data_IF_845346442459
#
_entry.id   IF_845346442459
#
_cell.length_a   1.000
_cell.length_b   1.000
_cell.length_c   1.000
_cell.angle_alpha   90.00
_cell.angle_beta   90.00
_cell.angle_gamma   90.00
#
_symmetry.space_group_name_H-M   'P 1'
#
loop_
_entity.id
_entity.type
_entity.pdbx_description
1 polymer ?
#
# COMPACT_ATOMS: atom_id res chain seq x y z
N UNK A 1 -2.22 -22.07 22.56
CA UNK A 1 -2.50 -20.70 22.02
C UNK A 1 -4.62 -20.74 21.88
N UNK A 2 -4.76 -20.31 23.07
CA UNK A 2 -6.60 -19.79 22.67
C UNK A 2 -6.99 -19.39 21.40
N UNK A 3 -7.93 -19.06 20.96
CA UNK A 3 -8.75 -18.78 19.46
C UNK A 3 -8.38 -16.82 20.30
N UNK A 4 -8.44 -16.28 21.35
CA UNK A 4 -8.71 -15.27 21.65
C UNK A 4 -7.15 -14.33 21.48
N UNK A 5 -5.96 -15.52 21.79
CA UNK A 5 -4.60 -14.74 21.90
C UNK A 5 -4.40 -14.84 20.09
N UNK A 6 -4.39 -15.96 19.55
CA UNK A 6 -4.98 -15.72 17.77
C UNK A 6 -5.25 -14.30 17.44
N UNK A 7 -6.37 -14.39 17.81
CA UNK A 7 -6.90 -13.29 17.08
C UNK A 7 -6.60 -11.58 17.29
N UNK A 8 -5.57 -11.53 18.72
CA UNK A 8 -5.33 -10.64 19.11
C UNK A 8 -3.78 -10.20 18.69
N UNK A 9 -3.25 -11.22 18.34
CA UNK A 9 -1.71 -11.24 17.77
C UNK A 9 -2.13 -10.76 16.54
N UNK A 10 -3.28 -11.40 15.52
CA UNK A 10 -3.47 -11.17 13.94
C UNK A 10 -3.76 -9.80 14.18
N UNK A 11 -4.66 -9.68 14.83
CA UNK A 11 -5.04 -8.00 14.57
C UNK A 11 -3.65 -6.78 15.12
N UNK A 12 -3.02 -7.06 16.10
CA UNK A 12 -1.35 -6.26 16.67
C UNK A 12 -0.57 -6.22 15.15
N UNK A 13 -0.62 -7.55 14.23
CA UNK A 13 0.15 -7.17 13.57
C UNK A 13 -0.30 -6.46 12.25
N UNK A 14 -1.28 -6.97 11.88
CA UNK A 14 -2.25 -6.14 11.33
C UNK A 14 -2.07 -4.52 11.07
N UNK A 15 -2.66 -3.97 12.67
CA UNK A 15 -2.20 -2.48 12.70
C UNK A 15 -0.60 -2.50 12.78
N UNK A 16 0.27 -2.99 13.00
CA UNK A 16 2.03 -2.41 12.90
C UNK A 16 2.15 -2.27 11.34
N UNK A 17 1.61 -2.85 10.79
CA UNK A 17 1.97 -3.15 8.86
C UNK A 17 0.84 -2.35 8.76
N UNK A 18 -0.55 -2.11 8.57
CA UNK A 18 -1.10 -1.10 8.27
C UNK A 18 -0.55 0.38 8.66
N UNK A 19 -0.32 0.69 9.64
CA UNK A 19 1.14 1.74 10.34
C UNK A 19 2.17 2.41 9.13
N UNK A 20 2.82 1.21 8.47
CA UNK A 20 4.10 1.31 8.17
C UNK A 20 3.56 1.17 6.35
N UNK A 21 2.40 1.05 5.88
CA UNK A 21 1.35 1.75 4.46
C UNK A 21 1.54 3.02 4.72
N UNK A 22 0.76 3.09 6.22
CA UNK A 22 0.05 4.72 6.27
C UNK A 22 1.52 6.02 6.44
N UNK A 23 2.48 5.46 6.84
CA UNK A 23 4.20 6.28 6.40
C UNK A 23 4.95 6.20 4.80
N UNK A 24 4.48 4.73 3.95
CA UNK A 24 4.10 5.13 2.85
C UNK A 24 3.97 6.16 1.85
N UNK A 25 2.45 5.96 2.55
CA UNK A 25 1.17 6.95 1.75
C UNK A 25 1.90 8.33 1.86
N UNK A 26 1.91 8.52 3.20
CA UNK A 26 2.34 9.97 3.52
C UNK A 26 3.59 10.31 2.82
N UNK A 27 4.75 9.33 2.55
CA UNK A 27 6.09 9.58 1.98
C UNK A 27 5.65 9.67 0.08
N UNK A 28 4.78 9.12 -0.05
CA UNK A 28 4.39 9.21 -1.82
C UNK A 28 3.75 10.55 -2.14
N UNK A 29 2.99 10.82 -0.44
CA UNK A 29 2.37 12.63 -1.11
C UNK A 29 3.57 13.74 -1.01
N UNK A 30 4.73 13.10 -0.38
CA UNK A 30 5.79 14.02 -0.20
C UNK A 30 6.52 14.39 -1.50
N UNK A 31 7.07 13.15 -1.92
CA UNK A 31 7.33 12.75 -3.03
C UNK A 31 6.61 13.53 -4.47
N UNK A 32 5.35 13.37 -4.33
CA UNK A 32 4.65 13.76 -5.80
C UNK A 32 4.67 15.42 -5.41
N UNK A 33 4.46 15.82 -3.89
CA UNK A 33 4.56 17.25 -3.99
C UNK A 33 5.69 17.97 -4.50
N UNK A 34 7.10 17.51 -4.44
CA UNK A 34 8.50 18.23 -4.22
C UNK A 34 8.48 17.71 -5.82
N UNK A 35 8.51 16.59 -6.67
CA UNK A 35 8.27 16.47 -7.69
C UNK A 35 7.39 17.06 -8.77
N UNK A 36 5.98 17.67 -8.26
CA UNK A 36 5.16 18.75 -9.01
C UNK A 36 6.05 20.33 -8.93
N UNK A 37 6.35 20.59 -7.49
CA UNK A 37 7.30 21.87 -7.44
C UNK A 37 8.19 21.99 -8.61
N UNK A 38 9.50 20.77 -8.56
CA UNK A 38 10.23 21.04 -9.30
C UNK A 38 10.14 21.18 -10.71
N UNK A 39 9.00 20.60 -10.52
CA UNK A 39 8.01 21.20 -12.48
C UNK A 39 7.41 22.05 -12.89
N UNK A 40 6.94 23.02 -11.58
CA UNK A 40 5.96 23.71 -11.68
C UNK A 40 4.54 23.51 -12.06
N UNK A 41 4.55 22.39 -11.65
CA UNK A 41 2.83 21.80 -11.99
C UNK A 41 1.77 22.41 -11.62
N UNK A 42 0.50 22.83 -12.30
CA UNK A 42 -0.37 23.64 -11.48
C UNK A 42 -1.05 22.58 -9.97
N UNK A 43 -1.37 23.01 -9.77
CA UNK A 43 -2.23 22.42 -7.68
C UNK A 43 -3.52 22.03 -8.18
N UNK A 44 -4.19 22.60 -8.78
CA UNK A 44 -5.15 21.51 -9.60
C UNK A 44 -5.03 20.44 -10.20
N UNK A 45 -3.79 20.05 -10.99
CA UNK A 45 -3.53 18.81 -11.55
C UNK A 45 -2.82 18.08 -10.58
N UNK A 46 -2.20 18.54 -9.87
CA UNK A 46 -1.43 18.17 -9.06
C UNK A 46 -2.70 17.17 -7.76
N UNK A 47 -3.68 17.63 -7.29
CA UNK A 47 -4.93 17.61 -5.94
C UNK A 47 -5.71 16.48 -6.87
N UNK A 48 -5.73 16.81 -7.80
CA UNK A 48 -7.04 15.50 -9.06
C UNK A 48 -5.88 14.65 -8.95
N UNK A 49 -4.55 14.17 -9.49
CA UNK A 49 -4.13 12.92 -9.60
C UNK A 49 -3.53 12.47 -8.58
N UNK A 50 -3.38 13.49 -7.22
CA UNK A 50 -3.14 12.45 -6.00
C UNK A 50 -4.61 11.73 -5.17
N UNK A 51 -5.90 12.93 -5.11
CA UNK A 51 -7.27 12.21 -4.97
C UNK A 51 -7.30 11.10 -5.39
N UNK A 52 -7.11 10.54 -6.70
CA UNK A 52 -7.52 9.37 -7.42
C UNK A 52 -6.22 8.02 -7.17
N UNK A 53 -4.93 8.68 -6.84
CA UNK A 53 -4.46 7.50 -6.27
C UNK A 53 -3.98 7.35 -4.62
N UNK A 54 -4.52 8.35 -4.19
CA UNK A 54 -5.23 8.04 -2.88
C UNK A 54 -6.42 7.25 -2.61
N UNK A 55 -7.28 7.23 -3.18
CA UNK A 55 -8.31 6.26 -3.35
C UNK A 55 -8.20 4.60 -4.32
N UNK A 56 -7.33 5.07 -5.26
CA UNK A 56 -6.68 3.81 -5.56
C UNK A 56 -5.90 2.50 -4.74
N UNK A 57 -4.99 3.10 -4.05
CA UNK A 57 -4.66 2.81 -3.05
C UNK A 57 -5.31 2.31 -1.53
N UNK A 58 -6.74 3.25 -1.88
CA UNK A 58 -7.14 2.55 -0.25
C UNK A 58 -7.86 1.54 -0.71
N UNK A 59 -8.67 1.68 -2.04
CA UNK A 59 -9.17 0.04 -1.91
C UNK A 59 -8.28 -0.85 -1.98
N UNK A 60 -7.07 -0.78 -3.00
CA UNK A 60 -6.26 -1.96 -2.84
C UNK A 60 -5.70 -2.27 -1.51
N UNK A 61 -5.90 -1.96 -0.53
CA UNK A 61 -5.03 -1.65 1.05
C UNK A 61 -6.28 -2.56 1.91
N UNK A 62 -7.82 -2.27 1.34
CA UNK A 62 -8.91 -3.26 1.64
C UNK A 62 -8.88 -4.47 1.25
N UNK A 63 -8.86 -4.79 -0.02
CA UNK A 63 -8.32 -5.75 -0.86
C UNK A 63 -7.66 -6.94 -0.23
N UNK A 64 -6.13 -6.16 0.11
CA UNK A 64 -5.24 -7.09 0.99
C UNK A 64 -6.12 -7.58 1.89
N UNK A 65 -6.17 -6.57 3.36
CA UNK A 65 -6.85 -6.75 4.40
C UNK A 65 -8.36 -7.90 4.40
N UNK A 66 -8.61 -7.71 3.56
CA UNK A 66 -10.05 -8.69 3.08
C UNK A 66 -9.59 -10.24 3.23
N UNK A 67 -8.34 -10.52 2.21
CA UNK A 67 -7.81 -11.41 1.54
C UNK A 67 -7.06 -12.10 2.49
N UNK A 68 -6.34 -11.32 3.57
CA UNK A 68 -5.17 -12.00 4.90
C UNK A 68 -6.31 -12.19 5.94
N UNK A 69 -7.57 -11.58 6.15
CA UNK A 69 -8.41 -12.14 7.10
C UNK A 69 -8.69 -12.89 7.14
N UNK A 70 -9.49 -13.38 5.52
CA UNK A 70 -9.96 -14.89 5.02
C UNK A 70 -8.70 -15.84 5.49
N UNK A 71 -7.91 -15.93 5.33
CA UNK A 71 -6.53 -16.36 5.02
C UNK A 71 -6.21 -17.12 7.01
N UNK A 72 -6.43 -15.69 7.52
CA UNK A 72 -6.57 -15.86 9.52
C UNK A 72 -7.88 -16.70 9.73
N UNK A 73 -8.95 -16.67 8.85
CA UNK A 73 -9.77 -17.39 9.91
C UNK A 73 -9.50 -18.84 9.09
N UNK A 74 -9.48 -19.28 7.68
CA UNK A 74 -9.10 -20.95 7.90
C UNK A 74 -8.24 -21.04 8.97
N UNK A 75 -7.14 -20.45 9.31
CA UNK A 75 -6.70 -20.94 10.25
C UNK A 75 -7.23 -20.48 11.60
N UNK A 76 -7.74 -20.35 12.01
CA UNK A 76 -8.78 -20.48 13.19
C UNK A 76 -10.24 -21.67 13.47
N UNK A 77 -10.54 -21.76 12.16
CA UNK A 77 -11.58 -22.86 12.15
C UNK A 77 -10.98 -24.87 12.13
N UNK A 78 -9.55 -24.61 11.68
CA UNK A 78 -8.56 -26.10 11.70
C UNK A 78 -8.48 -26.43 12.97
N UNK A 79 -9.54 -27.11 13.53
CA UNK A 79 -9.47 -27.38 15.39
C UNK A 79 -7.53 -28.08 15.66
N UNK A 80 -6.93 -28.07 15.05
CA UNK A 80 -5.45 -28.55 15.32
C UNK A 80 -4.11 -27.95 14.61
N UNK A 81 -4.16 -27.02 16.02
CA UNK A 81 -2.96 -26.06 15.79
C UNK A 81 -1.74 -26.20 16.73
N UNK A 82 -1.33 -26.11 16.49
CA UNK A 82 0.58 -25.72 17.21
C UNK A 82 0.88 -24.70 17.02
N UNK A 83 1.60 -23.95 17.98
CA UNK A 83 2.08 -22.76 17.82
C UNK A 83 3.52 -22.12 17.21
N UNK A 84 3.60 -23.55 16.44
CA UNK A 84 4.79 -23.33 14.72
C UNK A 84 3.79 -23.05 13.87
N UNK A 85 2.50 -23.33 13.54
CA UNK A 85 1.61 -23.41 12.32
C UNK A 85 1.02 -21.83 12.56
N UNK A 86 1.29 -21.44 13.36
CA UNK A 86 0.54 -20.28 13.78
C UNK A 86 1.95 -18.86 13.43
N UNK A 87 2.99 -19.45 14.26
CA UNK A 87 4.25 -18.32 13.65
C UNK A 87 4.08 -18.36 11.99
N UNK A 88 4.29 -19.42 11.70
CA UNK A 88 4.56 -19.72 9.72
C UNK A 88 3.62 -18.59 9.15
N UNK A 89 2.32 -18.73 9.82
CA UNK A 89 1.26 -17.71 9.32
C UNK A 89 1.14 -16.15 9.22
N UNK A 90 1.95 -16.03 10.70
CA UNK A 90 1.96 -14.44 10.98
C UNK A 90 3.21 -13.82 10.22
N UNK A 91 4.07 -14.80 10.02
CA UNK A 91 5.28 -14.68 9.00
C UNK A 91 5.07 -14.15 7.75
N UNK A 92 3.62 -15.63 7.09
CA UNK A 92 3.37 -15.25 5.85
C UNK A 92 2.35 -14.08 5.65
N UNK A 93 1.47 -13.82 6.92
CA UNK A 93 0.54 -12.10 6.66
C UNK A 93 1.94 -10.91 6.27
N UNK A 94 2.85 -11.19 7.35
CA UNK A 94 3.79 -9.93 7.34
C UNK A 94 4.65 -9.71 6.40
N UNK A 95 5.14 -11.08 5.12
CA UNK A 95 5.38 -10.93 3.78
C UNK A 95 4.32 -10.07 3.09
N UNK A 96 3.56 -10.62 3.18
CA UNK A 96 2.16 -10.25 2.12
C UNK A 96 2.26 -8.74 2.28
N UNK A 97 2.29 -8.35 3.82
CA UNK A 97 2.01 -6.80 4.14
C UNK A 97 3.48 -6.33 3.21
N UNK A 98 4.31 -6.51 3.70
CA UNK A 98 5.77 -5.94 2.89
C UNK A 98 5.88 -6.18 1.57
N UNK A 99 5.02 -6.55 0.63
CA UNK A 99 5.89 -7.03 -0.40
C UNK A 99 4.74 -6.17 -1.18
N UNK A 100 3.68 -5.82 -0.80
CA UNK A 100 1.75 -5.17 -0.98
C UNK A 100 2.87 -3.89 -0.96
N UNK A 101 3.38 -3.36 0.53
CA UNK A 101 3.59 -2.22 0.71
C UNK A 101 4.96 -1.63 -0.53
N UNK A 102 5.92 -2.48 -0.74
CA UNK A 102 7.12 -2.03 -1.33
C UNK A 102 6.91 -1.99 -2.96
N UNK A 103 5.56 -2.77 -2.95
CA UNK A 103 5.06 -2.76 -5.09
C UNK A 103 4.57 -1.55 -4.86
N UNK A 104 3.36 -0.85 -4.15
CA UNK A 104 2.63 0.07 -4.19
C UNK A 104 3.74 1.39 -4.00
N UNK A 105 4.41 0.98 -3.65
CA UNK A 105 5.80 2.59 -3.09
C UNK A 105 6.16 2.57 -4.98
N UNK A 106 6.87 1.47 -5.39
CA UNK A 106 7.58 1.53 -6.20
C UNK A 106 6.84 2.33 -7.74
N UNK A 107 5.74 1.31 -7.72
CA UNK A 107 4.33 1.79 -8.67
C UNK A 107 4.08 2.86 -9.16
N UNK A 108 3.58 3.05 -7.45
CA UNK A 108 3.10 5.07 -7.43
C UNK A 108 4.37 5.82 -7.77
N UNK A 109 5.42 5.55 -7.48
CA UNK A 109 6.49 6.55 -8.18
C UNK A 109 7.11 6.79 -9.31
N UNK A 110 6.46 5.49 -10.29
CA UNK A 110 6.82 5.27 -11.40
C UNK A 110 5.67 6.22 -12.23
N UNK A 111 4.64 5.66 -11.98
CA UNK A 111 3.28 6.32 -12.32
C UNK A 111 3.40 8.21 -12.16
N UNK A 112 3.63 8.98 -11.07
CA UNK A 112 3.98 9.94 -11.20
C UNK A 112 5.50 10.70 -12.23
N UNK A 113 5.94 9.83 -11.96
CA UNK A 113 7.16 10.46 -12.86
C UNK A 113 6.40 10.47 -14.58
N UNK A 114 5.81 9.39 -14.80
CA UNK A 114 5.23 9.50 -15.59
C UNK A 114 4.01 10.41 -16.42
N UNK A 115 3.20 10.68 -15.40
CA UNK A 115 2.57 11.43 -15.13
C UNK A 115 2.78 13.35 -15.84
N UNK A 116 4.11 13.74 -15.21
CA UNK A 116 5.00 14.78 -15.43
C UNK A 116 4.99 14.85 -16.91
N UNK A 117 5.94 13.95 -17.58
CA UNK A 117 6.52 13.28 -18.39
C UNK A 117 4.97 13.58 -19.24
N UNK A 118 3.71 13.35 -18.82
CA UNK A 118 2.82 12.68 -19.81
C UNK A 118 1.75 14.86 -20.06
N UNK A 119 2.24 15.21 -19.14
CA UNK A 119 1.72 16.61 -18.68
C UNK A 119 2.80 17.34 -19.81
N UNK A 120 4.06 17.66 -19.92
CA UNK A 120 4.91 18.32 -20.16
C UNK A 120 4.84 18.37 -21.70
N UNK A 121 4.39 16.75 -22.39
CA UNK A 121 4.12 16.22 -23.48
C UNK A 121 2.67 17.03 -24.18
N UNK A 122 1.51 17.19 -23.30
CA UNK A 122 0.46 17.86 -23.89
C UNK A 122 0.44 18.91 -23.75
N UNK A 123 1.07 19.64 -22.95
CA UNK A 123 1.51 21.34 -22.71
C UNK A 123 2.32 21.77 -23.49
N UNK A 124 3.52 21.39 -24.00
CA UNK A 124 4.26 22.28 -24.80
C UNK A 124 4.08 21.36 -26.16
N UNK A 125 3.83 20.36 -26.28
CA UNK A 125 4.13 19.44 -27.75
C UNK A 125 5.43 19.17 -27.78
N UNK A 126 6.14 18.73 -26.95
CA UNK A 126 7.18 18.32 -26.78
C UNK A 126 7.24 16.92 -26.85
N UNK A 127 7.74 16.79 -27.52
CA UNK A 127 8.38 14.68 -27.71
C UNK A 127 9.64 14.44 -27.12
N UNK A 128 10.18 14.30 -26.02
CA UNK A 128 11.29 13.93 -25.52
C UNK A 128 11.28 12.00 -26.00
N UNK A 129 12.21 11.98 -27.06
CA UNK A 129 12.55 10.65 -27.26
C UNK A 129 13.86 10.58 -26.75
#
# INVERSE_FOLDING_TARGET
MTTGEIISIYNQVTAMEKQKFYEVLKNLAIFWEDLTKEHCIPHDFVARKWTNIYRDLTYDLIALEEELHVFALDLINDNTYTNFIFVDVIDKIQFHWEEFIFKKDNDTKEYFRKKIKEYYKKTHNISWF
#
